data_IF_679169370434
#
_entry.id   IF_679169370434
#
_cell.length_a   1.000
_cell.length_b   1.000
_cell.length_c   1.000
_cell.angle_alpha   90.00
_cell.angle_beta   90.00
_cell.angle_gamma   90.00
#
_symmetry.space_group_name_H-M   'P 1'
#
loop_
_entity.id
_entity.type
_entity.pdbx_description
1 polymer ?
#
# COMPACT_ATOMS: atom_id res chain seq x y z
N UNK A 1 -9.27 15.76 4.21
CA UNK A 1 -8.76 14.73 2.76
C UNK A 1 -9.00 13.57 2.96
N UNK A 2 -9.14 13.33 1.19
CA UNK A 2 -9.82 12.24 0.74
C UNK A 2 -9.41 10.66 1.30
N UNK A 3 -9.91 10.01 0.67
CA UNK A 3 -9.54 8.31 1.20
C UNK A 3 -8.72 7.92 0.21
N UNK A 4 -8.16 8.36 -0.77
CA UNK A 4 -7.10 7.97 -1.72
C UNK A 4 -5.98 9.29 -1.00
N UNK A 5 -5.90 10.07 -0.86
CA UNK A 5 -4.96 10.47 -0.18
C UNK A 5 -4.11 9.79 0.99
N UNK A 6 -5.40 9.38 1.79
CA UNK A 6 -4.78 8.92 3.40
C UNK A 6 -4.20 7.10 2.54
N UNK A 7 -4.49 7.00 1.65
CA UNK A 7 -3.76 5.84 1.53
C UNK A 7 -2.52 5.49 0.96
N UNK A 8 -2.56 7.19 -0.20
CA UNK A 8 -1.00 7.54 -0.29
C UNK A 8 0.09 7.72 0.72
N UNK A 9 -0.71 8.46 1.61
CA UNK A 9 -0.09 8.51 2.69
C UNK A 9 0.34 7.65 3.60
N UNK A 10 -0.36 6.53 3.44
CA UNK A 10 0.11 5.82 4.28
C UNK A 10 0.62 4.43 3.99
N UNK A 11 0.82 4.22 2.35
CA UNK A 11 1.67 4.18 2.00
C UNK A 11 3.54 4.53 2.09
N UNK A 12 3.43 5.97 1.99
CA UNK A 12 4.46 6.53 1.73
C UNK A 12 5.05 6.49 3.05
N UNK A 13 4.20 6.50 4.19
CA UNK A 13 5.28 6.62 5.46
C UNK A 13 5.50 4.98 6.01
N UNK A 14 5.02 3.78 5.09
CA UNK A 14 5.45 2.50 5.62
C UNK A 14 6.86 2.50 4.99
N UNK A 15 7.13 3.07 4.50
CA UNK A 15 8.84 3.40 4.12
C UNK A 15 9.56 1.63 4.54
N UNK A 16 9.23 0.27 3.67
CA UNK A 16 9.85 -0.90 4.19
C UNK A 16 11.15 -0.80 3.81
N UNK A 17 11.95 0.39 3.11
CA UNK A 17 13.51 0.14 3.07
C UNK A 17 14.30 1.34 3.33
N UNK A 18 13.27 1.91 4.47
CA UNK A 18 13.27 3.32 5.63
C UNK A 18 14.36 3.98 4.36
N UNK A 19 13.94 4.86 3.14
CA UNK A 19 14.45 5.53 2.14
C UNK A 19 13.92 7.00 2.32
N UNK A 20 12.55 7.14 2.53
CA UNK A 20 11.99 8.37 3.56
C UNK A 20 10.80 8.22 2.24
N UNK A 21 9.78 9.05 2.81
CA UNK A 21 8.13 8.76 1.95
C UNK A 21 8.62 9.61 0.58
N UNK A 22 9.20 10.34 0.21
CA UNK A 22 9.28 11.08 -0.91
C UNK A 22 9.87 10.01 -2.17
N UNK A 23 10.78 8.71 -1.67
CA UNK A 23 11.16 8.17 -2.81
C UNK A 23 10.06 6.84 -3.41
N UNK A 24 8.48 6.88 -2.64
CA UNK A 24 7.94 5.50 -2.75
C UNK A 24 6.53 6.41 -3.78
N UNK A 25 6.98 7.90 -4.49
CA UNK A 25 5.44 8.37 -4.72
C UNK A 25 4.86 7.43 -6.05
N UNK A 26 5.64 7.15 -6.89
CA UNK A 26 5.13 6.23 -7.73
C UNK A 26 4.36 4.64 -7.56
N UNK A 27 5.39 4.02 -6.19
CA UNK A 27 4.93 3.04 -5.86
C UNK A 27 3.41 3.27 -5.24
N UNK A 28 3.45 4.45 -4.23
CA UNK A 28 2.40 4.29 -3.94
C UNK A 28 1.00 4.48 -4.89
N UNK A 29 1.12 5.05 -5.30
CA UNK A 29 0.34 5.68 -6.54
C UNK A 29 -0.10 4.32 -6.83
N UNK A 30 0.39 3.40 -7.60
CA UNK A 30 0.38 1.58 -8.01
C UNK A 30 -0.13 0.99 -6.72
N UNK A 31 0.34 0.98 -5.75
CA UNK A 31 0.10 0.43 -4.76
C UNK A 31 -1.68 0.61 -4.33
N UNK A 32 -2.02 1.97 -3.86
CA UNK A 32 -3.46 2.32 -4.02
C UNK A 32 -4.38 2.04 -5.13
N UNK A 33 -3.68 2.01 -6.46
CA UNK A 33 -5.04 1.74 -7.84
C UNK A 33 -4.55 0.05 -7.44
N UNK A 34 -3.71 -0.56 -7.21
CA UNK A 34 -4.11 -2.27 -6.88
C UNK A 34 -4.81 -2.59 -5.87
N UNK A 35 -5.06 -1.49 -4.68
CA UNK A 35 -6.18 -1.78 -3.54
C UNK A 35 -7.27 -1.09 -3.69
N UNK A 36 -7.42 -0.36 -5.03
CA UNK A 36 -8.65 0.00 -5.16
C UNK A 36 -9.76 -0.64 -6.03
N UNK A 37 -8.45 -2.04 -6.89
CA UNK A 37 -9.15 -2.57 -8.30
C UNK A 37 -9.48 -3.50 -7.27
N UNK A 38 -8.66 -4.26 -6.74
CA UNK A 38 -9.29 -5.46 -5.88
C UNK A 38 -9.00 -5.98 -4.51
N UNK A 39 -9.87 -6.72 -4.28
CA UNK A 39 -10.29 -7.00 -3.02
C UNK A 39 -9.55 -8.04 -1.99
N UNK A 40 -8.77 -8.86 -2.60
CA UNK A 40 -8.51 -9.68 -2.01
C UNK A 40 -7.08 -9.94 -1.38
N UNK A 41 -6.84 -9.98 -0.11
CA UNK A 41 -5.79 -9.33 0.49
C UNK A 41 -4.21 -10.07 0.32
N UNK A 42 -4.42 -11.70 -0.17
CA UNK A 42 -3.25 -12.21 -0.50
C UNK A 42 -2.19 -11.51 -1.76
N UNK A 43 -3.71 -11.30 -2.81
CA UNK A 43 -3.00 -10.76 -3.89
C UNK A 43 -2.65 -9.35 -4.23
N UNK A 44 -3.59 -8.88 -3.26
CA UNK A 44 -2.59 -7.67 -3.15
C UNK A 44 -1.42 -7.61 -2.78
N UNK A 45 -1.35 -7.96 -1.56
CA UNK A 45 -0.05 -8.24 -0.55
C UNK A 45 1.52 -8.52 -1.86
N UNK A 46 0.85 -9.61 -2.72
CA UNK A 46 1.53 -9.94 -3.71
C UNK A 46 2.50 -9.01 -4.37
N UNK A 47 1.23 -8.25 -4.94
CA UNK A 47 0.74 -6.77 -5.99
C UNK A 47 2.47 -5.86 -5.66
N UNK A 48 2.15 -5.73 -4.00
CA UNK A 48 2.62 -4.91 -3.49
C UNK A 48 4.28 -5.55 -3.56
N UNK A 49 4.32 -6.71 -3.04
CA UNK A 49 5.83 -6.97 -3.65
C UNK A 49 6.50 -7.00 -4.41
N UNK A 50 5.92 -7.00 -5.82
CA UNK A 50 5.72 -7.37 -7.20
C UNK A 50 6.04 -6.05 -7.23
N UNK A 51 5.35 -4.78 -6.90
CA UNK A 51 5.59 -2.94 -7.52
C UNK A 51 6.89 -2.89 -6.77
N UNK A 52 7.27 -3.10 -5.47
CA UNK A 52 8.11 -2.97 -5.15
C UNK A 52 9.57 -3.43 -5.46
N UNK A 53 9.64 -4.71 -6.17
CA UNK A 53 10.48 -5.50 -6.55
C UNK A 53 11.38 -4.81 -7.93
N UNK A 54 10.12 -4.23 -8.65
CA UNK A 54 10.04 -3.72 -9.86
C UNK A 54 11.12 -2.52 -10.11
N UNK A 55 10.72 -1.55 -8.76
CA UNK A 55 11.06 -0.62 -8.25
C UNK A 55 12.35 -0.28 -8.19
N UNK A 56 13.07 -1.35 -6.87
CA UNK A 56 14.26 -1.16 -6.07
C UNK A 56 14.67 -2.55 -6.19
N UNK A 57 14.36 -3.84 -6.77
CA UNK A 57 15.20 -4.79 -6.86
C UNK A 57 15.11 -5.44 -5.44
N UNK A 58 14.41 -5.25 -4.52
CA UNK A 58 14.41 -5.46 -3.43
C UNK A 58 12.51 -6.03 -3.08
N UNK A 59 12.73 -6.93 -2.25
CA UNK A 59 11.23 -7.28 -1.94
C UNK A 59 10.65 -7.55 -0.54
N UNK A 60 10.16 -6.59 -0.15
CA UNK A 60 9.34 -6.19 1.33
C UNK A 60 8.86 -7.72 1.59
N UNK A 61 9.31 -8.31 3.09
CA UNK A 61 8.42 -9.43 4.11
C UNK A 61 6.73 -9.08 3.51
N UNK A 62 6.39 -10.83 3.03
CA UNK A 62 5.12 -10.77 2.32
C UNK A 62 4.11 -10.20 4.21
N UNK A 63 4.93 -10.63 5.53
CA UNK A 63 4.09 -10.27 6.57
C UNK A 63 3.86 -8.63 6.75
N UNK A 64 4.89 -7.84 6.22
CA UNK A 64 4.71 -6.45 6.22
C UNK A 64 3.74 -5.65 5.14
N UNK A 65 3.43 -6.44 4.11
CA UNK A 65 2.85 -6.53 2.76
C UNK A 65 1.28 -6.54 2.94
N UNK A 66 0.94 -7.94 3.82
CA UNK A 66 -0.19 -7.88 4.53
C UNK A 66 -0.56 -7.03 5.04
N UNK A 67 0.40 -6.66 5.95
CA UNK A 67 -0.14 -5.91 7.54
C UNK A 67 -0.53 -4.53 6.49
N UNK A 68 0.30 -3.90 5.63
CA UNK A 68 -0.25 -2.56 4.74
C UNK A 68 -1.73 -2.88 4.41
N UNK A 69 -1.37 -3.91 3.47
CA UNK A 69 -2.98 -4.17 2.60
C UNK A 69 -4.00 -4.22 3.88
N UNK A 70 -3.69 -4.66 4.93
CA UNK A 70 -5.33 -4.59 5.78
C UNK A 70 -5.53 -3.55 6.17
N UNK A 71 -4.87 -2.65 6.63
CA UNK A 71 -4.90 -1.03 6.83
C UNK A 71 -5.47 -0.60 5.78
N UNK A 72 -4.59 -0.62 4.10
CA UNK A 72 -5.28 0.07 3.35
C UNK A 72 -6.71 -0.08 2.95
N UNK A 73 -7.32 -1.84 3.11
CA UNK A 73 -8.58 -2.64 3.19
C UNK A 73 -9.46 -1.64 3.81
N UNK A 74 -9.18 -1.42 5.06
CA UNK A 74 -9.85 -0.51 6.34
C UNK A 74 -10.09 0.38 5.53
N UNK A 75 -9.04 1.50 5.34
CA UNK A 75 -9.47 2.63 4.79
C UNK A 75 -10.48 2.43 3.55
N UNK A 76 -10.08 1.86 2.55
CA UNK A 76 -11.18 1.69 1.47
C UNK A 76 -12.68 1.94 1.83
N UNK A 77 -12.30 0.34 2.71
CA UNK A 77 -14.38 0.39 3.33
C UNK A 77 -14.96 1.28 4.06
N UNK A 78 -13.71 2.44 3.81
CA UNK A 78 -14.45 3.62 4.77
C UNK A 78 -14.37 3.75 5.97
N UNK A 79 -12.98 3.96 6.03
CA UNK A 79 -13.39 4.18 7.15
C UNK A 79 -14.29 5.23 7.84
N UNK A 80 -14.74 5.42 6.80
CA UNK A 80 -16.09 5.84 7.33
C UNK A 80 -17.05 5.59 8.15
N UNK A 81 -16.73 4.13 7.88
CA UNK A 81 -17.55 3.61 8.40
C UNK A 81 -17.35 3.77 10.37
N UNK A 82 -16.69 4.26 10.44
CA UNK A 82 -17.03 4.32 11.75
C UNK A 82 -17.97 5.03 12.36
N UNK A 83 -17.37 4.39 11.89
CA UNK A 83 -18.81 4.75 13.05
C UNK A 83 -19.10 4.34 13.17
#
# INVERSE_FOLDING_TARGET
MGTYEKMVELVKNWDPFQMGPEFYETEASDVVYVVSAFDDPKYIAKKIQHIYFMSFEEIPSIEKCEKLTNELLILKEGGSCSL
#
